data_IF_891146714548
#
_entry.id   IF_891146714548
#
_cell.length_a   1.000
_cell.length_b   1.000
_cell.length_c   1.000
_cell.angle_alpha   90.00
_cell.angle_beta   90.00
_cell.angle_gamma   90.00
#
_symmetry.space_group_name_H-M   'P 1'
#
loop_
_entity.id
_entity.type
_entity.pdbx_description
1 polymer ?
#
# COMPACT_ATOMS: atom_id res chain seq x y z
N UNK A 1 1.30 10.67 25.14
CA UNK A 1 1.77 9.33 25.16
C UNK A 1 0.98 8.59 25.62
N UNK A 2 1.21 8.65 26.91
CA UNK A 2 0.83 7.33 28.18
C UNK A 2 -0.36 7.59 27.91
N UNK A 3 -1.33 8.46 27.66
CA UNK A 3 -2.98 8.93 27.57
C UNK A 3 -3.33 7.43 26.59
N UNK A 4 -2.40 7.36 24.70
CA UNK A 4 -2.98 6.52 24.27
C UNK A 4 -3.12 4.85 25.10
N UNK A 5 -2.34 4.76 25.47
CA UNK A 5 -2.54 3.22 26.00
C UNK A 5 -3.48 3.14 27.65
N UNK A 6 -4.49 4.41 27.86
CA UNK A 6 -4.98 4.84 29.37
C UNK A 6 -6.53 4.30 29.18
N UNK A 7 -7.12 4.87 27.40
CA UNK A 7 -8.77 4.82 27.00
C UNK A 7 -9.08 2.81 27.61
N UNK A 8 -9.65 2.60 28.33
CA UNK A 8 -10.98 1.98 27.81
C UNK A 8 -11.52 2.19 27.13
N UNK A 9 -11.30 0.87 26.59
CA UNK A 9 -12.22 0.38 25.22
C UNK A 9 -13.61 -0.22 25.38
N UNK A 10 -14.55 0.80 25.18
CA UNK A 10 -15.99 0.43 25.57
C UNK A 10 -16.30 -0.23 23.85
N UNK A 11 -17.50 -1.04 24.11
CA UNK A 11 -17.96 -1.85 22.88
C UNK A 11 -18.74 -0.57 21.82
N UNK A 12 -19.34 0.78 22.81
CA UNK A 12 -19.46 1.98 22.15
C UNK A 12 -18.62 2.59 21.19
N UNK A 13 -17.50 2.69 21.69
CA UNK A 13 -16.23 3.27 21.14
C UNK A 13 -16.10 2.39 20.05
N UNK A 14 -15.68 0.91 20.05
CA UNK A 14 -15.42 0.07 19.23
C UNK A 14 -16.09 0.51 17.59
N UNK A 15 -17.86 0.54 18.02
CA UNK A 15 -18.97 1.05 17.34
C UNK A 15 -18.71 2.27 16.30
N UNK A 16 -18.52 2.92 16.93
CA UNK A 16 -18.39 4.74 16.61
C UNK A 16 -16.93 4.20 15.60
N UNK A 17 -16.10 4.37 16.72
CA UNK A 17 -14.50 4.06 15.84
C UNK A 17 -15.21 3.32 14.29
N UNK A 18 -15.57 2.10 14.48
CA UNK A 18 -15.56 1.50 13.35
C UNK A 18 -16.73 2.32 11.78
N UNK A 19 -17.61 2.61 12.28
CA UNK A 19 -18.06 3.61 11.81
C UNK A 19 -17.86 4.99 11.57
N UNK A 20 -17.04 5.52 11.88
CA UNK A 20 -16.05 6.91 11.48
C UNK A 20 -15.11 6.44 10.38
N UNK A 21 -14.33 5.27 10.72
CA UNK A 21 -13.51 4.95 9.78
C UNK A 21 -14.12 4.60 7.93
N UNK A 22 -15.04 3.69 8.22
CA UNK A 22 -15.86 3.75 7.21
C UNK A 22 -16.50 5.01 6.57
N UNK A 23 -16.95 5.47 7.22
CA UNK A 23 -17.54 6.67 6.79
C UNK A 23 -16.36 7.60 5.92
N UNK A 24 -15.25 7.90 6.16
CA UNK A 24 -14.12 8.69 6.10
C UNK A 24 -13.44 7.86 4.64
N UNK A 25 -12.99 6.61 5.16
CA UNK A 25 -12.77 5.43 3.67
C UNK A 25 -13.71 5.60 2.69
N UNK A 26 -15.23 5.67 2.72
CA UNK A 26 -16.03 5.22 1.79
C UNK A 26 -15.76 7.17 1.60
N UNK A 27 -15.67 8.26 1.78
CA UNK A 27 -15.93 9.37 1.29
C UNK A 27 -15.02 9.94 0.72
N UNK A 28 -13.28 9.22 1.41
CA UNK A 28 -12.46 9.78 0.77
C UNK A 28 -12.01 8.92 -1.08
N UNK A 29 -12.76 7.49 -0.85
CA UNK A 29 -12.65 7.03 -2.13
C UNK A 29 -13.77 7.35 -3.03
N UNK A 30 -14.69 8.35 -2.72
CA UNK A 30 -15.38 8.38 -3.76
C UNK A 30 -15.54 9.73 -4.19
N UNK A 31 -14.43 10.79 -3.69
CA UNK A 31 -14.38 12.18 -3.99
C UNK A 31 -13.16 12.05 -5.09
N UNK A 32 -13.57 12.23 -6.56
CA UNK A 32 -12.42 11.88 -7.58
C UNK A 32 -11.12 12.68 -7.54
N UNK A 33 -10.99 14.60 -6.40
CA UNK A 33 -10.00 15.07 -6.59
C UNK A 33 -8.81 13.89 -5.43
N UNK A 34 -9.49 13.21 -4.73
CA UNK A 34 -8.49 12.56 -3.97
C UNK A 34 -7.53 10.97 -4.62
N UNK A 35 -8.33 11.38 -6.00
CA UNK A 35 -7.71 9.67 -6.55
C UNK A 35 -6.03 10.43 -7.08
N UNK A 36 -5.05 9.24 -6.42
CA UNK A 36 -3.87 8.76 -6.76
C UNK A 36 -2.82 10.12 -5.52
N UNK A 37 -4.10 10.29 -4.31
CA UNK A 37 -3.19 11.17 -3.32
C UNK A 37 -2.96 10.89 -2.35
N UNK A 38 -2.05 11.04 -1.50
CA UNK A 38 -2.16 10.66 -0.08
C UNK A 38 -3.27 10.30 1.14
N UNK A 39 -4.33 11.54 0.64
CA UNK A 39 -5.70 11.10 1.24
C UNK A 39 -6.17 10.13 0.93
N UNK A 40 -6.47 9.12 -0.43
CA UNK A 40 -6.84 7.99 -0.48
C UNK A 40 -5.91 7.14 -0.12
N UNK A 41 -4.67 7.22 -0.62
CA UNK A 41 -3.64 5.72 0.04
C UNK A 41 -3.84 5.60 1.75
N UNK A 42 -3.94 6.48 2.16
CA UNK A 42 -3.91 6.55 3.94
C UNK A 42 -5.80 5.84 4.20
N UNK A 43 -6.63 6.15 3.52
CA UNK A 43 -7.93 5.33 3.58
C UNK A 43 -7.84 4.86 3.62
N UNK A 44 -7.09 3.86 2.12
CA UNK A 44 -7.75 2.68 1.54
C UNK A 44 -6.52 1.42 2.26
N UNK A 45 -5.23 2.18 2.47
CA UNK A 45 -4.18 1.31 2.62
C UNK A 45 -4.11 0.43 3.69
N UNK A 46 -3.36 -0.64 4.52
CA UNK A 46 -3.47 -1.21 5.75
C UNK A 46 -2.91 -0.47 6.61
N UNK A 47 -1.96 0.60 6.51
CA UNK A 47 -1.16 0.98 7.52
C UNK A 47 -2.38 2.33 8.48
N UNK A 48 -3.33 2.76 8.03
CA UNK A 48 -3.99 3.54 8.74
C UNK A 48 -4.65 2.43 9.89
N UNK A 49 -5.49 1.13 8.93
CA UNK A 49 -5.72 0.33 9.77
C UNK A 49 -5.55 -0.70 10.80
N UNK A 50 -3.65 -0.69 11.08
CA UNK A 50 -2.88 -0.98 11.52
C UNK A 50 -3.16 0.10 12.70
N UNK A 51 -3.04 1.34 12.74
CA UNK A 51 -2.96 2.22 14.07
C UNK A 51 -4.76 2.11 14.71
N UNK A 52 -5.49 2.02 14.02
CA UNK A 52 -6.74 1.44 14.91
C UNK A 52 -6.96 0.06 15.42
N UNK A 53 -6.06 -0.85 14.62
CA UNK A 53 -5.94 -2.08 15.40
C UNK A 53 -5.10 -2.20 16.54
N UNK A 54 -3.70 -1.65 16.26
CA UNK A 54 -3.16 -1.37 17.76
C UNK A 54 -3.94 -0.20 18.64
N UNK A 55 -4.55 0.50 18.61
CA UNK A 55 -5.44 1.68 19.25
C UNK A 55 -6.49 0.65 20.16
N UNK A 56 -7.50 0.10 19.75
CA UNK A 56 -8.16 -0.89 20.43
C UNK A 56 -7.58 -1.95 21.24
N UNK A 57 -6.44 -2.56 20.46
CA UNK A 57 -6.18 -3.64 21.68
C UNK A 57 -4.87 -3.15 22.41
N UNK A 58 -4.42 -2.07 22.26
CA UNK A 58 -3.20 -1.69 23.67
C UNK A 58 -4.54 -1.01 25.28
N UNK A 59 -5.60 -0.83 24.44
CA UNK A 59 -6.88 -0.44 25.46
C UNK A 59 -7.75 -1.51 25.92
N UNK A 60 -7.70 -2.42 25.64
CA UNK A 60 -8.35 -3.85 26.10
C UNK A 60 -7.69 -4.35 27.62
N UNK A 61 -8.29 -4.77 28.40
CA UNK A 61 -7.53 -5.06 29.28
C UNK A 61 -7.09 -7.04 29.31
N UNK A 62 -8.07 -7.65 28.64
CA UNK A 62 -7.78 -9.11 28.34
C UNK A 62 -7.35 -9.05 26.80
N UNK A 63 -6.92 -10.40 26.76
CA UNK A 63 -6.66 -10.63 25.31
C UNK A 63 -7.97 -11.09 24.58
N UNK A 64 -8.68 -12.07 25.09
CA UNK A 64 -9.95 -12.09 24.36
C UNK A 64 -10.97 -11.04 23.92
N UNK A 65 -10.32 -10.39 25.04
CA UNK A 65 -11.32 -8.71 24.39
C UNK A 65 -10.82 -8.04 23.44
N UNK A 66 -9.41 -7.90 23.20
CA UNK A 66 -8.45 -7.27 22.47
C UNK A 66 -8.91 -8.35 21.08
N UNK A 67 -8.71 -9.28 20.62
CA UNK A 67 -9.15 -10.09 19.90
C UNK A 67 -10.43 -10.06 19.09
N UNK A 68 -11.14 -9.94 20.23
CA UNK A 68 -12.73 -9.95 19.81
C UNK A 68 -13.58 -8.81 19.06
N UNK A 69 -12.77 -7.64 20.09
CA UNK A 69 -13.23 -5.62 19.85
C UNK A 69 -12.14 -5.73 18.16
N UNK A 70 -11.57 -5.80 18.35
CA UNK A 70 -10.49 -5.72 16.50
C UNK A 70 -11.19 -6.81 15.62
N UNK A 71 -11.20 -7.95 15.82
CA UNK A 71 -12.47 -8.42 14.59
C UNK A 71 -14.04 -7.70 14.31
N UNK A 72 -14.52 -7.48 15.42
CA UNK A 72 -16.38 -6.51 15.20
C UNK A 72 -15.43 -5.35 14.61
N UNK A 73 -14.58 -4.98 15.12
CA UNK A 73 -14.10 -3.20 14.22
C UNK A 73 -14.28 -3.82 13.08
N UNK A 74 -13.30 -4.53 12.54
CA UNK A 74 -13.46 -5.07 11.13
C UNK A 74 -14.68 -5.31 10.37
N UNK A 75 -15.12 -6.09 11.18
CA UNK A 75 -16.22 -6.66 10.73
C UNK A 75 -17.65 -5.85 10.21
N UNK A 76 -17.37 -4.70 10.90
CA UNK A 76 -18.77 -3.47 10.79
C UNK A 76 -17.70 -2.68 9.87
N UNK A 77 -16.36 -2.14 9.34
CA UNK A 77 -15.92 -1.57 8.83
C UNK A 77 -15.59 -1.20 7.68
N UNK A 78 -15.18 -2.73 7.44
CA UNK A 78 -15.31 -3.19 6.25
C UNK A 78 -16.47 -3.07 5.26
N UNK A 79 -17.43 -4.12 5.57
CA UNK A 79 -18.61 -4.02 4.61
C UNK A 79 -19.57 -2.42 4.71
N UNK A 80 -19.02 -2.04 5.45
CA UNK A 80 -20.35 -0.29 5.48
C UNK A 80 -19.08 0.87 4.55
N UNK A 81 -18.18 0.21 4.05
CA UNK A 81 -17.13 1.14 3.08
C UNK A 81 -17.84 0.78 2.10
N UNK A 82 -18.17 -0.47 1.87
CA UNK A 82 -18.41 -0.68 -0.06
C UNK A 82 -20.37 -0.57 0.13
N UNK A 83 -20.79 -0.98 1.01
CA UNK A 83 -22.33 -0.16 1.62
C UNK A 83 -22.78 0.94 1.09
N UNK A 84 -21.98 2.26 1.81
CA UNK A 84 -21.66 2.87 1.30
C UNK A 84 -21.35 3.90 -0.16
N UNK A 85 -20.23 2.83 -0.63
CA UNK A 85 -20.31 3.21 -2.58
C UNK A 85 -21.05 2.40 -3.00
N UNK A 86 -22.18 1.77 -2.96
CA UNK A 86 -22.92 1.19 -3.80
C UNK A 86 -23.83 2.05 -4.46
N UNK A 87 -24.60 3.41 -4.06
CA UNK A 87 -24.99 3.81 -4.51
C UNK A 87 -24.54 4.79 -5.60
N UNK A 88 -23.29 5.04 -5.59
CA UNK A 88 -22.55 6.05 -6.45
C UNK A 88 -21.67 5.00 -7.49
N UNK A 89 -21.55 3.53 -7.12
CA UNK A 89 -20.73 2.49 -8.19
C UNK A 89 -21.56 2.38 -9.32
N UNK A 90 -21.27 2.02 -10.50
CA UNK A 90 -21.72 1.69 -11.94
C UNK A 90 -21.86 0.07 -11.62
N UNK A 91 -21.15 -0.41 -10.39
CA UNK A 91 -21.02 -1.73 -10.28
C UNK A 91 -22.38 -2.17 -9.36
N UNK A 92 -22.75 -1.02 -8.67
CA UNK A 92 -23.84 -1.32 -7.72
C UNK A 92 -23.63 -2.21 -6.25
N UNK A 93 -24.06 -3.49 -5.93
CA UNK A 93 -23.82 -4.62 -5.25
C UNK A 93 -22.71 -5.20 -5.41
N UNK A 94 -22.52 -5.45 -7.08
CA UNK A 94 -21.60 -5.97 -7.57
C UNK A 94 -19.91 -5.92 -7.22
N UNK A 95 -19.84 -4.67 -6.55
CA UNK A 95 -18.60 -4.37 -5.17
C UNK A 95 -18.36 -5.47 -4.27
N UNK A 96 -19.42 -5.95 -3.98
CA UNK A 96 -18.74 -7.23 -3.14
C UNK A 96 -18.39 -8.16 -3.24
N UNK A 97 -17.96 -8.10 -4.36
CA UNK A 97 -17.14 -9.51 -4.72
C UNK A 97 -15.66 -8.93 -4.24
N UNK A 98 -15.25 -7.96 -4.16
CA UNK A 98 -13.85 -7.76 -3.12
C UNK A 98 -13.96 -7.44 -2.31
N UNK A 99 -15.30 -7.25 -1.24
CA UNK A 99 -15.12 -8.06 -0.22
C UNK A 99 -14.87 -9.36 0.99
N UNK A 100 -14.42 -10.05 -0.44
CA UNK A 100 -13.94 -11.51 0.08
C UNK A 100 -12.67 -11.40 0.56
N UNK A 101 -11.86 -11.06 -0.23
CA UNK A 101 -10.56 -10.48 0.41
C UNK A 101 -10.94 -9.77 1.65
N UNK A 102 -11.62 -8.59 1.89
CA UNK A 102 -11.34 -8.37 2.98
C UNK A 102 -12.01 -9.18 4.31
N UNK A 103 -13.08 -9.90 4.03
CA UNK A 103 -13.55 -10.23 4.61
C UNK A 103 -12.58 -11.50 5.28
N UNK A 104 -12.05 -12.46 4.46
CA UNK A 104 -10.75 -13.23 4.96
C UNK A 104 -9.66 -12.71 5.70
N UNK A 105 -9.38 -11.45 5.38
CA UNK A 105 -8.06 -10.80 6.32
C UNK A 105 -8.66 -10.27 7.54
N UNK A 106 -10.41 -9.81 7.45
CA UNK A 106 -10.47 -10.10 8.94
C UNK A 106 -10.94 -10.66 9.66
N UNK A 107 -11.13 -12.30 9.22
CA UNK A 107 -11.10 -13.53 10.00
C UNK A 107 -10.01 -13.46 10.38
N UNK A 108 -8.62 -13.14 9.84
CA UNK A 108 -7.30 -13.32 9.99
C UNK A 108 -6.85 -12.12 11.55
N UNK A 109 -7.89 -11.61 11.68
CA UNK A 109 -7.61 -10.34 12.78
C UNK A 109 -7.69 -10.79 13.78
N UNK A 110 -8.79 -12.08 14.03
CA UNK A 110 -8.70 -12.49 15.33
C UNK A 110 -7.13 -13.56 15.90
N UNK A 111 -6.76 -14.21 15.43
CA UNK A 111 -5.39 -14.94 16.00
C UNK A 111 -4.54 -13.89 15.88
N UNK A 112 -4.36 -12.74 14.44
CA UNK A 112 -3.53 -11.75 15.01
C UNK A 112 -3.72 -10.98 16.22
N UNK A 113 -4.72 -10.53 16.66
CA UNK A 113 -4.98 -9.54 17.61
C UNK A 113 -4.56 -10.40 19.31
N UNK A 114 -4.35 -11.85 19.33
CA UNK A 114 -4.27 -12.24 20.31
C UNK A 114 -2.64 -11.87 20.14
N UNK A 115 -1.99 -11.98 19.33
CA UNK A 115 -0.52 -12.64 18.98
C UNK A 115 -0.15 -10.57 19.53
N UNK A 116 -0.77 -10.21 18.75
CA UNK A 116 -0.57 -8.77 18.68
C UNK A 116 -0.50 -8.10 20.26
N UNK A 117 -1.47 -8.38 21.02
CA UNK A 117 -1.85 -8.32 22.28
C UNK A 117 -0.53 -8.43 23.11
N UNK A 118 0.63 -9.09 22.97
CA UNK A 118 1.76 -9.41 23.50
C UNK A 118 2.69 -8.18 23.14
N UNK A 119 2.30 -7.00 22.50
CA UNK A 119 3.04 -5.72 22.66
C UNK A 119 2.93 -4.99 23.45
N UNK A 120 1.54 -5.52 24.48
CA UNK A 120 1.82 -5.02 26.24
C UNK A 120 2.66 -5.21 27.19
N UNK A 121 3.72 -6.19 26.38
CA UNK A 121 4.64 -6.49 27.48
C UNK A 121 5.76 -5.82 27.77
N UNK A 122 6.89 -6.01 28.17
CA UNK A 122 7.87 -4.86 28.64
C UNK A 122 8.87 -5.78 28.48
N UNK A 123 9.03 -7.26 28.29
CA UNK A 123 9.99 -7.99 27.56
C UNK A 123 10.16 -7.78 25.85
N UNK A 124 11.19 -8.79 25.52
CA UNK A 124 12.13 -9.04 24.66
C UNK A 124 10.55 -9.39 23.01
N UNK A 125 9.33 -10.23 23.72
CA UNK A 125 8.56 -10.60 22.98
C UNK A 125 8.10 -9.60 22.45
N UNK A 126 7.38 -8.14 23.29
CA UNK A 126 6.77 -7.06 22.99
C UNK A 126 7.63 -6.53 21.41
N UNK A 127 8.82 -6.44 21.47
CA UNK A 127 9.76 -5.96 20.32
C UNK A 127 9.30 -7.15 19.46
N UNK A 128 9.66 -8.39 19.83
CA UNK A 128 9.39 -9.13 17.97
C UNK A 128 8.30 -8.73 17.59
N UNK A 129 7.52 -9.09 18.45
CA UNK A 129 5.64 -8.67 18.01
C UNK A 129 5.83 -7.47 16.95
N UNK A 130 5.80 -6.36 17.94
CA UNK A 130 5.47 -5.18 17.25
C UNK A 130 6.20 -4.66 16.07
N UNK A 131 7.65 -5.61 15.72
CA UNK A 131 8.64 -5.54 14.64
C UNK A 131 8.27 -5.94 13.78
N UNK A 132 6.83 -7.04 13.67
CA UNK A 132 6.53 -7.42 12.32
C UNK A 132 5.69 -5.99 11.45
N UNK A 133 5.07 -5.32 12.77
CA UNK A 133 3.99 -4.25 12.13
C UNK A 133 4.84 -3.09 12.19
N UNK A 134 5.77 -2.67 12.46
CA UNK A 134 7.26 -1.67 12.05
C UNK A 134 7.89 -2.30 10.56
N UNK A 135 8.68 -3.55 10.44
CA UNK A 135 8.69 -4.32 9.12
C UNK A 135 7.53 -3.69 7.71
N UNK A 136 6.36 -4.02 8.00
CA UNK A 136 5.72 -3.54 7.35
C UNK A 136 5.24 -2.06 7.11
N UNK A 137 5.38 -1.13 8.28
CA UNK A 137 5.43 -0.07 7.80
C UNK A 137 6.63 0.27 7.40
N UNK A 138 8.09 -0.15 7.36
CA UNK A 138 9.12 0.32 6.77
C UNK A 138 9.17 0.07 5.04
N UNK A 139 8.33 -0.94 4.85
CA UNK A 139 8.15 -2.27 3.83
C UNK A 139 7.18 -0.61 2.53
N UNK A 140 5.82 -0.09 3.40
CA UNK A 140 4.87 0.54 2.92
C UNK A 140 5.53 2.13 2.95
N UNK A 141 6.62 2.79 3.99
CA UNK A 141 7.07 3.90 3.38
C UNK A 141 8.45 4.33 2.11
N UNK A 142 8.75 2.43 1.94
CA UNK A 142 9.69 2.24 0.35
C UNK A 142 9.12 2.32 -0.29
N UNK A 143 7.77 1.71 -0.47
CA UNK A 143 6.95 1.93 -1.56
C UNK A 143 6.30 3.60 -2.05
N UNK A 144 5.99 4.18 -1.06
CA UNK A 144 5.61 5.71 -1.22
C UNK A 144 6.88 6.31 -1.73
N UNK A 145 8.29 5.94 -1.30
CA UNK A 145 9.19 6.71 -1.85
C UNK A 145 9.44 6.87 -3.31
N UNK A 146 9.42 5.47 -3.58
CA UNK A 146 8.91 5.88 -4.92
C UNK A 146 7.66 5.93 -5.98
N UNK A 147 7.10 5.88 -5.25
CA UNK A 147 5.70 6.94 -5.96
C UNK A 147 5.97 8.27 -5.65
N UNK A 148 6.30 8.86 -4.40
CA UNK A 148 6.79 10.30 -4.54
C UNK A 148 7.83 10.71 -5.61
N UNK A 149 8.46 9.53 -5.58
CA UNK A 149 9.59 10.09 -6.88
C UNK A 149 9.15 10.20 -8.25
N UNK A 150 8.36 9.61 -8.49
CA UNK A 150 7.29 8.98 -10.06
C UNK A 150 6.23 10.32 -10.27
N UNK A 151 5.44 10.80 -9.36
CA UNK A 151 4.94 11.78 -8.99
C UNK A 151 4.17 12.56 -7.46
N UNK A 152 5.20 13.30 -7.50
CA UNK A 152 6.04 14.36 -6.59
C UNK A 152 4.74 15.80 -6.75
N UNK A 153 4.31 16.19 -5.90
CA UNK A 153 4.06 15.72 -4.39
C UNK A 153 2.80 14.57 -3.98
N UNK A 154 2.06 13.70 -4.96
CA UNK A 154 1.24 13.13 -4.49
C UNK A 154 1.12 12.11 -3.34
N UNK A 155 2.12 11.75 -3.08
CA UNK A 155 2.38 10.40 -1.90
C UNK A 155 3.21 10.65 -1.00
N UNK A 156 3.42 12.17 -0.76
CA UNK A 156 4.33 12.43 -0.04
C UNK A 156 4.04 12.56 1.76
N UNK A 157 2.91 12.77 1.73
CA UNK A 157 1.92 12.85 3.28
C UNK A 157 1.83 11.14 3.57
N UNK A 158 1.36 10.56 2.43
CA UNK A 158 1.76 8.41 2.80
C UNK A 158 2.90 8.22 3.07
N UNK A 159 4.40 8.99 2.75
CA UNK A 159 5.14 8.41 3.46
C UNK A 159 5.64 9.00 4.52
N UNK A 160 5.10 10.32 4.88
CA UNK A 160 5.75 10.66 6.24
C UNK A 160 4.79 10.23 7.12
N UNK A 161 3.58 9.80 7.09
CA UNK A 161 2.36 8.68 7.78
C UNK A 161 2.98 7.74 7.84
N UNK A 162 3.59 7.08 7.11
CA UNK A 162 4.41 5.56 8.04
C UNK A 162 5.29 5.55 8.61
N UNK A 163 5.78 6.78 8.05
CA UNK A 163 7.50 7.18 9.24
C UNK A 163 6.91 7.58 10.38
N UNK A 164 6.01 8.18 10.52
CA UNK A 164 5.84 9.57 11.87
C UNK A 164 4.93 7.76 12.88
N UNK A 165 4.27 7.27 11.75
CA UNK A 165 3.60 5.87 12.59
C UNK A 165 4.26 5.29 13.14
N UNK A 166 5.48 4.35 12.34
CA UNK A 166 6.28 3.65 13.47
C UNK A 166 7.18 4.31 13.96
N UNK A 167 7.36 5.70 14.23
CA UNK A 167 8.02 5.94 15.41
C UNK A 167 7.02 6.41 16.12
N UNK A 168 6.13 6.72 16.07
CA UNK A 168 4.79 6.71 17.04
C UNK A 168 4.61 5.29 17.76
N UNK A 169 4.49 4.57 17.24
CA UNK A 169 4.84 3.40 18.00
C UNK A 169 5.73 2.37 18.98
N UNK A 170 7.08 2.85 18.01
CA UNK A 170 8.62 2.87 18.99
C UNK A 170 8.28 3.54 20.36
N UNK A 171 8.28 4.68 20.04
CA UNK A 171 8.15 5.73 21.20
C UNK A 171 6.71 5.74 22.61
N UNK A 172 5.68 5.20 21.70
CA UNK A 172 4.42 4.61 22.37
C UNK A 172 4.32 3.62 23.60
N UNK A 173 4.94 2.30 22.72
CA UNK A 173 4.41 1.05 23.20
C UNK A 173 6.25 0.62 23.93
N UNK A 174 6.99 0.89 23.80
CA UNK A 174 8.55 0.34 23.78
C UNK A 174 9.07 1.49 24.87
N UNK A 175 9.26 0.47 26.34
CA UNK A 175 9.92 1.83 27.77
C UNK A 175 11.61 1.38 27.90
N UNK A 176 11.75 0.90 27.29
CA UNK A 176 13.20 0.72 27.79
C UNK A 176 14.09 0.75 26.04
N UNK A 177 15.37 1.75 26.67
CA UNK A 177 15.83 2.23 25.21
C UNK A 177 15.89 1.41 24.43
N UNK A 178 17.12 0.37 24.90
CA UNK A 178 17.50 -0.76 24.16
C UNK A 178 16.86 -1.28 23.23
N UNK A 179 15.14 -1.77 23.52
CA UNK A 179 14.24 -2.02 22.45
C UNK A 179 13.53 -1.42 21.51
N UNK A 180 13.84 0.40 21.74
CA UNK A 180 13.82 1.40 21.13
C UNK A 180 14.93 1.19 20.45
N UNK A 181 16.08 1.36 20.53
CA UNK A 181 16.94 1.44 19.30
C UNK A 181 16.79 0.09 18.75
N UNK A 182 16.58 -1.65 18.90
CA UNK A 182 16.41 -2.45 18.19
C UNK A 182 15.39 -2.56 17.05
N UNK A 183 13.96 -1.89 17.70
CA UNK A 183 12.91 -1.29 16.61
C UNK A 183 13.05 -0.58 15.95
N UNK A 184 13.61 0.98 16.18
CA UNK A 184 14.60 1.44 14.81
C UNK A 184 15.27 0.83 13.64
N UNK A 185 15.80 -0.01 14.41
CA UNK A 185 16.74 -0.76 13.58
C UNK A 185 16.27 -1.64 12.76
N UNK A 186 14.88 -2.18 13.07
CA UNK A 186 14.15 -2.82 12.50
C UNK A 186 13.66 -1.92 11.29
N UNK A 187 13.23 -0.79 11.64
CA UNK A 187 12.53 0.26 10.41
C UNK A 187 13.37 0.45 9.63
N UNK A 188 14.61 1.00 9.84
CA UNK A 188 15.56 1.17 8.88
C UNK A 188 16.08 0.40 8.03
N UNK A 189 16.29 -1.28 8.57
CA UNK A 189 16.47 -2.38 7.82
C UNK A 189 15.49 -2.57 6.82
N UNK A 190 14.34 -2.57 7.48
CA UNK A 190 12.95 -2.86 6.62
C UNK A 190 12.57 -1.88 5.03
N UNK A 191 13.24 -0.50 5.17
CA UNK A 191 13.31 0.22 4.04
C UNK A 191 14.37 0.13 3.43
N UNK A 192 15.47 0.30 3.86
CA UNK A 192 16.89 -0.14 3.10
C UNK A 192 16.69 -1.32 2.29
N UNK A 193 15.95 -2.56 2.72
CA UNK A 193 16.05 -3.79 1.82
C UNK A 193 14.76 -3.41 0.54
N UNK A 194 13.44 -3.10 0.85
CA UNK A 194 12.19 -2.79 0.31
C UNK A 194 12.74 -1.57 -0.84
N UNK A 195 13.70 -0.29 -0.45
CA UNK A 195 14.37 0.24 -1.47
C UNK A 195 14.59 -0.79 -2.05
N UNK A 196 15.73 -1.56 -2.19
CA UNK A 196 16.46 -2.19 -3.41
C UNK A 196 15.59 -3.28 -4.08
N UNK A 197 14.08 -3.96 -3.33
CA UNK A 197 13.90 -5.17 -3.90
C UNK A 197 12.09 -4.42 -4.60
N UNK A 198 12.32 -2.95 -4.13
CA UNK A 198 10.56 -2.30 -4.93
C UNK A 198 11.19 -1.39 -6.31
N UNK A 199 12.55 -1.41 -6.31
CA UNK A 199 13.24 -0.28 -7.31
C UNK A 199 12.17 -0.52 -8.30
N UNK A 200 11.82 0.36 -8.63
CA UNK A 200 11.15 0.56 -10.14
C UNK A 200 11.91 0.47 -11.31
N UNK A 201 11.27 -0.19 -12.18
CA UNK A 201 12.37 -0.92 -13.55
C UNK A 201 11.81 0.69 -14.71
N UNK A 202 12.52 1.48 -14.78
CA UNK A 202 12.05 3.38 -15.40
C UNK A 202 12.43 2.83 -17.14
N UNK A 203 13.32 2.10 -17.30
CA UNK A 203 13.29 1.31 -18.23
C UNK A 203 13.83 0.27 -18.77
N UNK A 204 12.82 -0.53 -19.95
CA UNK A 204 13.52 -1.96 -20.50
C UNK A 204 13.18 -1.64 -21.59
N UNK A 205 14.55 -2.64 -21.78
CA UNK A 205 15.02 -3.32 -23.37
C UNK A 205 14.52 -4.31 -24.26
N UNK A 206 13.30 -3.89 -25.56
CA UNK A 206 13.10 -5.16 -26.17
C UNK A 206 14.45 -5.61 -27.43
N UNK A 207 14.66 -6.71 -27.64
CA UNK A 207 15.56 -7.12 -27.96
C UNK A 207 14.62 -7.66 -29.91
N UNK A 208 14.66 -6.75 -30.70
CA UNK A 208 14.71 -7.23 -31.89
C UNK A 208 15.86 -8.16 -33.33
N UNK A 209 15.03 -8.86 -34.04
CA UNK A 209 15.92 -9.70 -34.90
C UNK A 209 16.72 -8.60 -35.67
N UNK A 210 17.89 -9.08 -36.53
CA UNK A 210 18.54 -8.42 -37.77
C UNK A 210 17.61 -7.25 -38.41
N UNK A 211 17.99 -6.61 -39.30
CA UNK A 211 17.30 -5.76 -39.95
C UNK A 211 17.15 -4.22 -39.20
N UNK A 212 16.80 -3.59 -40.33
CA UNK A 212 16.13 -2.08 -39.70
C UNK A 212 14.49 -1.89 -39.53
N UNK A 213 14.12 -1.42 -38.39
CA UNK A 213 13.10 -1.36 -38.20
C UNK A 213 12.59 0.45 -37.51
N UNK A 214 11.16 0.34 -38.34
CA UNK A 214 10.92 1.59 -37.77
C UNK A 214 9.45 1.45 -36.65
N UNK A 215 9.31 2.57 -36.06
CA UNK A 215 8.31 2.49 -35.14
C UNK A 215 7.28 3.55 -34.88
N UNK A 216 5.77 3.01 -34.10
CA UNK A 216 5.08 4.30 -34.12
C UNK A 216 4.66 4.16 -32.83
N UNK A 217 4.44 4.90 -31.61
CA UNK A 217 4.00 4.82 -30.66
C UNK A 217 2.49 5.75 -30.36
N UNK A 218 1.50 5.26 -29.81
CA UNK A 218 0.29 5.69 -29.60
C UNK A 218 -0.10 7.04 -29.09
N UNK A 219 0.89 7.26 -27.63
CA UNK A 219 0.70 8.04 -27.09
C UNK A 219 2.08 7.98 -26.37
N UNK A 220 2.99 9.03 -26.97
CA UNK A 220 4.26 9.30 -27.05
C UNK A 220 4.42 10.05 -25.53
N UNK A 221 3.52 10.16 -24.61
CA UNK A 221 3.63 10.90 -23.06
C UNK A 221 3.97 9.90 -21.95
N UNK A 222 3.36 8.41 -22.19
CA UNK A 222 3.64 7.53 -21.93
C UNK A 222 5.08 6.87 -21.61
N UNK A 223 5.49 6.91 -22.78
CA UNK A 223 6.54 6.22 -22.76
C UNK A 223 7.58 6.72 -24.23
N UNK A 224 9.03 6.92 -23.51
CA UNK A 224 10.01 7.37 -24.41
C UNK A 224 10.40 6.26 -25.02
N UNK A 225 10.81 6.33 -26.72
CA UNK A 225 11.01 5.00 -27.24
C UNK A 225 12.18 5.54 -28.30
N UNK A 226 13.41 4.59 -27.99
CA UNK A 226 14.39 5.03 -28.43
C UNK A 226 14.88 3.78 -29.22
N UNK A 227 14.92 3.58 -30.68
CA UNK A 227 15.85 2.72 -31.42
C UNK A 227 17.38 2.44 -31.14
N UNK A 228 18.13 1.60 -30.61
CA UNK A 228 19.79 1.91 -30.68
C UNK A 228 19.93 1.15 -31.92
N UNK A 229 21.49 1.29 -32.10
CA UNK A 229 22.30 0.71 -33.38
C UNK A 229 22.83 -0.63 -32.91
N UNK A 230 22.45 -1.89 -31.64
CA UNK A 230 22.21 -2.87 -31.46
C UNK A 230 21.34 -3.75 -32.04
N UNK A 231 19.98 -3.02 -32.90
CA UNK A 231 18.60 -3.50 -32.89
C UNK A 231 18.24 -3.92 -31.67
N UNK A 232 17.93 -2.89 -30.92
CA UNK A 232 17.19 -3.09 -29.74
C UNK A 232 16.39 -1.67 -29.76
N UNK A 233 15.30 -1.83 -28.88
CA UNK A 233 14.60 -0.76 -28.56
C UNK A 233 14.60 -0.13 -26.94
N UNK A 234 14.91 0.37 -26.60
CA UNK A 234 15.19 0.95 -24.99
C UNK A 234 13.28 1.96 -24.96
N UNK A 235 12.46 1.26 -23.86
CA UNK A 235 11.31 1.69 -23.44
C UNK A 235 11.80 2.38 -22.14
N UNK A 236 11.57 3.65 -21.80
CA UNK A 236 11.63 4.51 -20.86
C UNK A 236 9.76 4.44 -20.03
N UNK A 237 10.06 5.16 -18.95
CA UNK A 237 8.54 5.30 -18.69
C UNK A 237 8.74 7.21 -18.33
N UNK A 238 7.59 7.42 -19.44
CA UNK A 238 7.85 8.67 -18.83
C UNK A 238 6.37 8.94 -18.19
N UNK A 239 5.33 8.94 -18.06
CA UNK A 239 3.71 9.06 -17.85
C UNK A 239 3.28 7.94 -17.59
N UNK A 240 2.54 7.72 -15.89
CA UNK A 240 1.43 6.66 -16.10
C UNK A 240 0.62 6.56 -17.05
N UNK A 241 0.09 5.20 -17.34
CA UNK A 241 -0.26 5.27 -18.77
C UNK A 241 -0.40 3.90 -19.06
N UNK A 242 -1.08 3.44 -20.57
CA UNK A 242 -0.81 2.57 -21.42
C UNK A 242 -0.86 3.06 -22.82
N UNK A 243 0.33 2.46 -23.24
CA UNK A 243 0.65 3.16 -25.28
C UNK A 243 1.02 1.81 -26.06
N UNK A 244 0.21 2.01 -27.31
CA UNK A 244 0.65 0.55 -27.98
C UNK A 244 1.64 0.86 -29.16
N UNK A 245 2.77 0.48 -28.70
CA UNK A 245 4.13 0.24 -29.44
C UNK A 245 4.41 -0.90 -30.65
N UNK A 246 3.95 -0.20 -31.98
CA UNK A 246 4.12 -1.24 -33.20
C UNK A 246 5.72 -0.61 -33.89
N UNK A 247 6.17 -1.96 -33.80
CA UNK A 247 7.16 -2.07 -34.86
C UNK A 247 7.11 -2.57 -36.39
N UNK A 248 7.91 -1.93 -36.83
CA UNK A 248 7.87 -3.24 -38.53
C UNK A 248 8.83 -3.04 -39.05
N UNK A 249 9.52 -4.38 -39.61
CA UNK A 249 10.64 -4.30 -40.50
C UNK A 249 10.77 -3.84 -42.16
N UNK A 250 11.98 -3.98 -42.28
CA UNK A 250 11.95 -3.66 -43.93
C UNK A 250 11.27 -4.78 -44.47
N UNK A 251 11.33 -6.08 -44.45
CA UNK A 251 10.76 -7.05 -44.53
C UNK A 251 9.25 -6.83 -44.18
N UNK A 252 8.50 -6.21 -43.48
CA UNK A 252 7.26 -6.03 -43.56
C UNK A 252 6.82 -7.23 -42.10
N UNK A 253 7.94 -7.71 -41.46
CA UNK A 253 7.34 -8.05 -40.09
C UNK A 253 6.90 -7.16 -39.51
N UNK A 254 5.97 -7.28 -38.54
CA UNK A 254 5.24 -6.55 -37.44
C UNK A 254 4.97 -7.33 -36.23
N UNK A 255 5.17 -6.16 -34.87
CA UNK A 255 5.79 -6.90 -34.19
C UNK A 255 4.82 -6.03 -32.79
N UNK A 256 3.75 -6.06 -32.17
CA UNK A 256 2.99 -4.99 -31.73
C UNK A 256 3.38 -4.99 -29.82
N UNK A 257 3.22 -4.25 -29.04
CA UNK A 257 3.57 -4.45 -27.71
C UNK A 257 2.72 -3.50 -26.71
N UNK A 258 2.11 -3.99 -25.88
CA UNK A 258 1.75 -2.70 -25.00
C UNK A 258 2.35 -2.24 -24.26
N UNK A 259 2.35 -1.05 -23.85
CA UNK A 259 3.37 -0.33 -22.50
C UNK A 259 2.89 0.14 -22.01
N UNK A 260 2.67 -0.56 -20.66
CA UNK A 260 2.62 0.16 -19.30
C UNK A 260 3.03 0.86 -18.82
N UNK A 261 3.02 1.81 -17.87
CA UNK A 261 3.89 2.60 -17.20
C UNK A 261 3.25 2.91 -15.72
N UNK A 262 3.52 2.16 -15.21
CA UNK A 262 2.82 2.31 -13.25
C UNK A 262 3.68 2.22 -12.43
N UNK A 263 3.60 3.14 -11.55
CA UNK A 263 4.77 3.47 -10.09
C UNK A 263 5.85 3.78 -10.37
N UNK A 264 6.16 4.49 -12.05
CA UNK A 264 7.38 4.24 -12.23
C UNK A 264 8.16 3.28 -12.76
N UNK A 265 7.35 1.92 -12.96
CA UNK A 265 8.04 0.99 -13.68
C UNK A 265 7.52 0.78 -15.40
N UNK A 266 8.17 0.65 -16.26
CA UNK A 266 7.71 0.10 -17.32
C UNK A 266 7.18 -1.31 -17.39
N UNK A 267 6.48 -2.01 -18.14
CA UNK A 267 6.11 -3.24 -18.32
C UNK A 267 5.49 -3.70 -19.56
N UNK A 268 5.77 -4.49 -20.37
CA UNK A 268 5.57 -4.99 -21.70
C UNK A 268 5.53 -5.98 -21.98
N UNK A 269 4.51 -6.03 -22.98
CA UNK A 269 3.52 -7.25 -23.19
C UNK A 269 3.50 -7.45 -24.81
N UNK A 270 3.73 -8.54 -24.95
CA UNK A 270 3.30 -8.60 -26.53
C UNK A 270 1.69 -8.98 -26.88
N UNK A 271 1.23 -8.71 -28.42
CA UNK A 271 0.34 -8.81 -28.54
C UNK A 271 0.16 -9.96 -29.54
N UNK A 272 0.00 -11.64 -28.93
CA UNK A 272 0.03 -12.20 -30.37
C UNK A 272 -1.35 -12.27 -30.73
#
# INVERSE_FOLDING_TARGET
MKEFTKQKMSWKKVILLAAAAAVLTAVLKLLPFFNNTSFQDIAINPECWILFAVFILVNCTRWQEAAIKTFVFFLISQPLIYLIQVPFSKMGFGLFQYYKFWFAATVLTLPGAVIAYQVKRKDWLSVAVLSVALAFLGYMAASYFWSVRASFPNHLLSLCFCILLALFFVFALLEHKSHRAVAIGVILISIAVSLILLKPTFSQTIHLGEGNWTYTVEDPSVAGIVLNQDHSVSVTANQKGTTLLTLVSESGEKKEFYITVSGGSVYISTID
#
